data_IF_575860974842
#
_entry.id   IF_575860974842
#
_cell.length_a   1.000
_cell.length_b   1.000
_cell.length_c   1.000
_cell.angle_alpha   90.00
_cell.angle_beta   90.00
_cell.angle_gamma   90.00
#
_symmetry.space_group_name_H-M   'P 1'
#
loop_
_entity.id
_entity.type
_entity.pdbx_description
1 polymer ?
#
# COMPACT_ATOMS: atom_id res chain seq x y z
N UNK A 1 -6.61 24.99 7.06
CA UNK A 1 -5.68 24.94 5.68
C UNK A 1 -6.61 24.65 4.91
N UNK A 2 -7.03 25.69 3.69
CA UNK A 2 -7.98 26.05 2.17
C UNK A 2 -6.45 25.25 1.38
N UNK A 3 -6.86 24.60 0.29
CA UNK A 3 -5.93 24.93 -0.56
C UNK A 3 -6.68 24.10 -2.10
N UNK A 4 -5.78 23.86 -3.37
CA UNK A 4 -6.63 23.53 -4.28
C UNK A 4 -5.56 22.11 -4.68
N UNK A 5 -6.58 20.83 -4.93
CA UNK A 5 -5.47 20.18 -5.21
C UNK A 5 -6.33 19.63 -7.06
N UNK A 6 -4.90 19.54 -7.89
CA UNK A 6 -5.43 19.68 -8.94
C UNK A 6 -6.96 20.76 -9.35
N UNK A 7 -7.97 19.94 -10.09
CA UNK A 7 -9.41 21.11 -10.24
C UNK A 7 -10.32 21.16 -8.67
N UNK A 8 -9.68 20.58 -7.61
CA UNK A 8 -10.94 19.99 -6.61
C UNK A 8 -10.03 20.82 -5.55
N UNK A 9 -11.19 21.82 -4.82
CA UNK A 9 -11.28 22.72 -3.25
C UNK A 9 -10.96 21.90 -2.33
N UNK A 10 -10.05 21.95 -1.44
CA UNK A 10 -10.13 21.09 -0.18
C UNK A 10 -10.11 21.80 1.03
N UNK A 11 -10.73 21.72 2.01
CA UNK A 11 -10.36 21.97 3.18
C UNK A 11 -9.90 20.94 4.43
N UNK A 12 -8.57 20.99 5.11
CA UNK A 12 -8.41 20.47 6.12
C UNK A 12 -8.67 21.35 6.90
N UNK A 13 -9.32 20.56 8.19
CA UNK A 13 -9.82 21.24 9.37
C UNK A 13 -9.25 20.39 10.68
N UNK A 14 -8.50 19.27 10.12
CA UNK A 14 -7.90 18.11 10.97
C UNK A 14 -6.84 18.82 12.63
N UNK A 15 -6.18 20.27 12.09
CA UNK A 15 -5.63 21.14 12.86
C UNK A 15 -6.35 21.14 13.97
N UNK A 16 -7.79 21.45 14.36
CA UNK A 16 -8.43 21.54 15.40
C UNK A 16 -9.03 20.91 16.57
N UNK A 17 -8.28 19.47 16.26
CA UNK A 17 -8.50 17.99 16.73
C UNK A 17 -7.07 18.19 17.54
N UNK A 18 -5.51 18.29 16.70
CA UNK A 18 -4.59 18.42 17.42
C UNK A 18 -4.41 19.52 18.62
N UNK A 19 -4.96 20.87 18.28
CA UNK A 19 -5.39 21.83 19.66
C UNK A 19 -6.39 21.87 20.35
N UNK A 20 -7.03 19.92 20.63
CA UNK A 20 -7.72 19.77 21.22
C UNK A 20 -9.77 20.51 20.84
N UNK A 21 -9.45 21.75 19.90
CA UNK A 21 -10.41 22.28 19.77
C UNK A 21 -12.03 21.73 19.22
N UNK A 22 -12.23 20.03 19.82
CA UNK A 22 -13.30 19.10 18.96
C UNK A 22 -14.53 19.88 19.00
N UNK A 23 -15.58 20.96 19.22
CA UNK A 23 -16.64 21.36 19.24
C UNK A 23 -16.45 22.38 18.10
N UNK A 24 -15.10 23.05 17.66
CA UNK A 24 -14.99 23.70 16.76
C UNK A 24 -14.58 22.96 15.53
N UNK A 25 -14.43 21.64 15.47
CA UNK A 25 -14.15 20.63 14.29
C UNK A 25 -15.54 20.12 14.24
N UNK A 26 -16.35 19.99 14.87
CA UNK A 26 -17.76 19.59 14.48
C UNK A 26 -18.70 20.62 13.78
N UNK A 27 -18.56 21.57 14.88
CA UNK A 27 -19.25 23.26 13.71
C UNK A 27 -18.78 23.24 12.19
N UNK A 28 -17.22 23.78 12.36
CA UNK A 28 -16.74 23.62 10.29
C UNK A 28 -17.38 21.89 9.89
N UNK A 29 -17.04 21.28 9.94
CA UNK A 29 -17.17 19.81 9.92
C UNK A 29 -18.65 19.91 8.91
N UNK A 30 -19.43 20.62 9.89
CA UNK A 30 -21.47 20.49 9.84
C UNK A 30 -21.43 21.68 8.83
N UNK A 31 -20.52 22.89 8.96
CA UNK A 31 -20.94 24.14 7.89
C UNK A 31 -20.44 23.24 6.44
N UNK A 32 -19.37 22.78 6.52
CA UNK A 32 -19.36 22.42 5.03
C UNK A 32 -20.03 21.12 4.62
N UNK A 33 -20.59 20.06 5.22
CA UNK A 33 -22.03 19.34 4.60
C UNK A 33 -22.93 20.23 3.96
N UNK A 34 -23.31 21.38 5.47
CA UNK A 34 -24.49 21.47 4.53
C UNK A 34 -24.26 22.51 3.56
N UNK A 35 -23.11 23.31 3.27
CA UNK A 35 -22.57 24.02 2.06
C UNK A 35 -22.40 23.34 0.79
N UNK A 36 -22.16 22.42 0.71
CA UNK A 36 -22.03 21.00 -0.30
C UNK A 36 -22.91 20.43 -0.35
N UNK A 37 -24.07 20.12 0.37
CA UNK A 37 -24.94 19.51 -0.04
C UNK A 37 -25.67 19.86 -1.32
N UNK A 38 -26.30 18.98 -1.90
CA UNK A 38 -27.09 20.03 -3.65
C UNK A 38 -28.37 18.24 -3.67
N UNK A 39 -29.43 18.92 -3.23
CA UNK A 39 -30.64 18.22 -3.62
C UNK A 39 -30.61 17.61 -4.78
N UNK A 40 -30.23 18.31 -5.53
CA UNK A 40 -30.41 17.68 -7.14
C UNK A 40 -29.48 16.92 -7.68
N UNK A 41 -28.49 16.70 -6.65
CA UNK A 41 -27.26 15.08 -7.40
C UNK A 41 -27.29 14.40 -5.52
N UNK A 42 -26.46 13.60 -6.01
CA UNK A 42 -26.09 12.27 -5.51
C UNK A 42 -25.54 12.79 -4.63
N UNK A 43 -25.05 12.85 -3.06
CA UNK A 43 -24.10 13.84 -2.32
C UNK A 43 -23.45 12.21 -1.63
N UNK A 44 -22.02 12.29 -1.79
CA UNK A 44 -21.76 10.92 -1.21
C UNK A 44 -20.57 11.75 -0.33
N UNK A 45 -20.40 11.08 0.66
CA UNK A 45 -18.65 11.19 1.71
C UNK A 45 -18.23 9.74 1.92
N UNK A 46 -16.91 9.82 1.70
CA UNK A 46 -15.83 9.13 1.66
C UNK A 46 -15.08 9.20 3.05
N UNK A 47 -15.76 8.06 3.64
CA UNK A 47 -14.36 8.23 5.38
C UNK A 47 -13.41 7.59 4.87
N UNK A 48 -11.80 7.70 4.97
CA UNK A 48 -10.89 7.01 4.51
C UNK A 48 -10.34 6.54 5.96
N UNK A 49 -10.23 5.48 5.69
CA UNK A 49 -9.38 4.35 6.87
C UNK A 49 -11.06 4.37 7.93
N UNK A 50 -10.39 4.32 9.50
CA UNK A 50 -11.35 3.81 10.54
C UNK A 50 -12.24 5.20 10.82
N UNK A 51 -13.25 4.48 11.39
CA UNK A 51 -13.85 6.06 12.05
C UNK A 51 -13.55 6.22 13.57
N UNK A 52 -12.54 7.52 13.60
CA UNK A 52 -12.66 7.92 15.09
C UNK A 52 -13.88 8.45 15.87
N UNK A 53 -13.91 8.50 17.09
CA UNK A 53 -14.84 8.78 18.08
C UNK A 53 -15.34 10.32 17.94
N UNK A 54 -14.43 11.02 16.90
CA UNK A 54 -14.84 12.33 16.93
C UNK A 54 -15.27 12.70 16.15
N UNK A 55 -15.36 11.54 14.36
CA UNK A 55 -15.83 12.31 13.35
C UNK A 55 -17.51 11.44 13.19
N UNK A 56 -17.58 10.53 14.50
CA UNK A 56 -19.23 9.51 14.14
C UNK A 56 -20.32 11.04 14.64
N UNK A 57 -20.06 12.05 15.07
CA UNK A 57 -21.17 13.10 14.88
C UNK A 57 -21.13 14.00 13.85
N UNK A 58 -20.11 13.80 13.02
CA UNK A 58 -20.00 14.65 11.65
C UNK A 58 -20.68 13.85 10.77
N UNK A 59 -20.37 12.19 10.42
CA UNK A 59 -20.76 11.43 9.80
C UNK A 59 -22.25 10.69 10.08
N UNK A 60 -22.69 11.04 11.37
CA UNK A 60 -24.46 10.83 11.57
C UNK A 60 -24.71 12.15 10.78
N UNK A 61 -24.73 12.98 11.08
CA UNK A 61 -25.15 14.47 10.54
C UNK A 61 -25.32 14.87 8.80
N UNK A 62 -24.04 14.43 8.66
CA UNK A 62 -23.98 13.87 7.16
C UNK A 62 -25.04 12.74 6.49
N UNK A 63 -25.79 11.56 6.97
CA UNK A 63 -26.66 11.15 6.97
C UNK A 63 -28.10 11.46 7.14
N UNK A 64 -27.88 12.39 8.36
CA UNK A 64 -29.40 13.21 8.45
C UNK A 64 -29.50 14.23 7.39
N UNK A 65 -28.51 14.49 6.37
CA UNK A 65 -28.87 15.43 5.66
C UNK A 65 -28.86 14.86 4.26
N UNK A 66 -29.02 13.65 3.66
CA UNK A 66 -29.13 12.53 2.80
C UNK A 66 -27.66 12.23 2.51
N UNK A 67 -26.96 12.40 2.93
CA UNK A 67 -25.48 12.11 2.15
C UNK A 67 -25.64 10.57 1.96
N UNK A 68 -24.83 9.46 0.90
CA UNK A 68 -24.60 8.18 0.84
C UNK A 68 -23.52 8.24 1.43
N UNK A 69 -22.96 7.27 2.33
CA UNK A 69 -21.87 6.59 3.39
C UNK A 69 -21.03 6.04 2.60
N UNK A 70 -19.92 5.90 2.52
CA UNK A 70 -19.14 4.96 1.64
C UNK A 70 -17.65 5.00 2.94
N UNK A 71 -17.49 3.82 3.16
CA UNK A 71 -15.96 3.84 3.65
C UNK A 71 -14.90 3.35 2.72
N UNK A 72 -13.75 4.09 2.99
CA UNK A 72 -12.60 3.40 2.56
C UNK A 72 -11.29 2.97 3.01
N UNK A 73 -11.53 1.60 3.41
CA UNK A 73 -10.90 0.75 4.21
C UNK A 73 -9.23 -0.17 4.07
N UNK A 74 -8.16 0.37 3.79
CA UNK A 74 -7.08 -0.24 3.41
C UNK A 74 -6.61 -0.72 5.00
N UNK A 75 -6.81 -0.65 5.85
CA UNK A 75 -6.24 -2.29 6.89
C UNK A 75 -7.38 -2.32 7.89
N UNK A 76 -6.74 -3.03 8.55
CA UNK A 76 -7.50 -3.95 9.97
C UNK A 76 -7.29 -3.08 11.11
N UNK A 77 -8.11 -3.69 11.65
CA UNK A 77 -7.93 -2.64 13.29
C UNK A 77 -6.90 -3.67 14.07
N UNK A 78 -6.10 -5.37 13.60
CA UNK A 78 -5.54 -6.38 14.21
C UNK A 78 -4.02 -5.67 14.60
N UNK A 79 -3.96 -4.06 14.22
CA UNK A 79 -2.47 -3.51 14.15
C UNK A 79 -1.99 -3.25 16.43
N UNK A 80 -3.33 -3.53 17.10
CA UNK A 80 -3.59 -3.17 18.64
C UNK A 80 -3.10 -4.32 19.24
N UNK A 81 -2.63 -5.50 18.78
CA UNK A 81 -2.92 -6.87 20.01
C UNK A 81 -1.37 -6.82 20.22
N UNK A 82 -0.28 -5.79 19.52
CA UNK A 82 0.86 -6.35 19.84
C UNK A 82 2.38 -5.46 20.42
N UNK A 83 1.35 -4.11 21.26
CA UNK A 83 2.14 -3.34 21.50
C UNK A 83 1.17 -3.22 23.04
N UNK A 84 2.48 -2.98 23.93
CA UNK A 84 2.46 -2.63 24.96
C UNK A 84 2.10 -0.83 25.07
N UNK A 85 0.91 -1.11 25.38
CA UNK A 85 -0.19 0.16 24.89
C UNK A 85 -0.51 0.35 26.20
N UNK A 86 -0.33 1.67 27.07
CA UNK A 86 -0.95 2.28 27.72
C UNK A 86 -2.49 2.71 28.10
N UNK A 87 -2.90 2.02 29.11
CA UNK A 87 -4.13 2.18 29.48
C UNK A 87 -4.92 2.74 28.83
N UNK A 88 -5.01 4.68 28.35
CA UNK A 88 -5.04 5.25 27.58
C UNK A 88 -5.48 4.94 26.10
N UNK A 89 -4.62 4.51 26.00
CA UNK A 89 -4.54 3.63 24.04
C UNK A 89 -5.44 2.89 24.23
N UNK A 90 -5.58 1.73 25.25
CA UNK A 90 -6.23 0.24 25.17
C UNK A 90 -7.82 1.02 25.05
N UNK A 91 -8.28 2.08 26.46
CA UNK A 91 -9.70 2.92 26.12
C UNK A 91 -10.08 3.62 25.02
N UNK A 92 -8.98 4.37 24.42
CA UNK A 92 -9.42 4.73 23.02
C UNK A 92 -9.76 3.89 22.08
N UNK A 93 -9.15 2.83 21.69
CA UNK A 93 -9.22 1.51 20.82
C UNK A 93 -10.80 0.73 20.88
N UNK A 94 -10.90 0.61 22.42
CA UNK A 94 -12.33 0.13 22.61
C UNK A 94 -13.67 0.97 22.25
N UNK A 95 -13.38 2.29 22.59
CA UNK A 95 -14.43 3.42 22.15
C UNK A 95 -14.41 3.38 20.82
N UNK A 96 -12.90 3.98 20.07
CA UNK A 96 -13.50 3.85 18.49
C UNK A 96 -14.10 2.50 18.10
N UNK A 97 -13.39 1.56 18.54
CA UNK A 97 -13.61 0.19 17.83
C UNK A 97 -15.69 0.01 18.14
N UNK A 98 -16.03 0.21 19.09
CA UNK A 98 -17.41 0.78 19.61
C UNK A 98 -18.60 1.74 18.48
N UNK A 99 -17.68 2.69 17.98
CA UNK A 99 -18.18 3.83 17.52
C UNK A 99 -18.08 3.64 15.90
N UNK A 100 -16.81 2.83 15.48
CA UNK A 100 -17.08 2.17 14.26
C UNK A 100 -18.09 1.71 13.21
N UNK A 101 -18.22 0.33 14.62
CA UNK A 101 -19.19 -0.74 14.37
C UNK A 101 -20.57 0.63 14.37
N UNK A 102 -20.75 1.48 15.03
CA UNK A 102 -22.27 1.73 14.78
C UNK A 102 -22.26 3.02 13.89
N UNK A 103 -21.13 3.31 13.75
CA UNK A 103 -21.14 4.37 11.80
C UNK A 103 -20.93 3.38 11.03
N UNK A 104 -20.91 2.05 11.19
CA UNK A 104 -20.70 0.98 9.57
C UNK A 104 -22.56 0.83 9.04
N UNK A 105 -23.59 1.33 10.34
CA UNK A 105 -25.17 0.85 10.27
C UNK A 105 -25.57 1.88 9.14
N UNK A 106 -24.98 3.15 8.75
CA UNK A 106 -25.01 3.72 8.33
C UNK A 106 -24.16 4.00 6.65
N UNK A 107 -23.64 2.64 6.34
CA UNK A 107 -22.75 2.43 5.19
C UNK A 107 -24.04 1.90 4.11
N UNK A 108 -23.54 2.73 2.70
CA UNK A 108 -23.87 2.45 2.38
C UNK A 108 -23.42 1.53 0.72
N UNK A 109 -21.75 1.73 1.16
CA UNK A 109 -21.10 0.64 0.56
C UNK A 109 -19.79 0.95 1.16
N UNK A 110 -18.86 0.23 0.82
CA UNK A 110 -17.68 0.12 1.55
C UNK A 110 -15.89 -0.26 -0.04
N UNK A 111 -15.19 0.40 0.22
CA UNK A 111 -13.77 0.26 -0.37
C UNK A 111 -12.98 -0.61 0.40
N UNK A 112 -12.41 -1.24 0.15
CA UNK A 112 -11.69 -2.49 0.52
C UNK A 112 -10.90 -3.12 0.07
N UNK A 113 -8.90 -2.81 0.37
CA UNK A 113 -8.24 -3.28 -0.25
C UNK A 113 -7.83 -4.57 -0.76
N UNK A 114 -8.40 -5.69 -0.22
CA UNK A 114 -7.72 -6.51 -0.55
C UNK A 114 -9.38 -7.88 -0.49
N UNK A 115 -9.28 -9.31 -0.64
CA UNK A 115 -10.59 -9.90 -0.27
C UNK A 115 -10.69 -10.42 0.70
N UNK A 116 -9.30 -10.86 1.77
CA UNK A 116 -9.61 -11.20 2.70
C UNK A 116 -10.27 -9.77 3.96
N UNK A 117 -9.86 -8.96 3.55
CA UNK A 117 -10.25 -7.49 4.24
C UNK A 117 -12.19 -7.46 3.77
N UNK A 118 -12.54 -7.76 2.97
CA UNK A 118 -13.73 -7.91 2.56
C UNK A 118 -14.69 -9.22 3.19
N UNK A 119 -14.15 -10.22 3.26
CA UNK A 119 -14.46 -11.12 3.96
C UNK A 119 -14.58 -10.98 5.33
N UNK A 120 -13.59 -10.23 6.06
CA UNK A 120 -13.87 -9.97 7.80
C UNK A 120 -14.85 -8.81 7.26
N UNK A 121 -15.19 -7.97 6.51
CA UNK A 121 -16.18 -7.14 6.80
C UNK A 121 -17.06 -7.76 6.92
N UNK A 122 -17.15 -8.73 5.89
CA UNK A 122 -18.94 -9.30 5.69
C UNK A 122 -19.27 -10.00 6.74
N UNK A 123 -18.87 -10.37 7.72
CA UNK A 123 -18.33 -11.25 8.55
C UNK A 123 -18.49 -10.28 9.91
N UNK A 124 -18.30 -8.91 10.07
CA UNK A 124 -18.17 -8.25 10.94
C UNK A 124 -19.23 -7.15 10.55
N UNK A 125 -20.18 -6.45 10.06
CA UNK A 125 -20.82 -5.71 9.68
C UNK A 125 -22.27 -5.77 8.82
N UNK A 126 -23.23 -5.28 8.44
CA UNK A 126 -24.57 -5.89 8.01
C UNK A 126 -24.34 -5.90 6.40
N UNK A 127 -25.10 -6.60 5.76
CA UNK A 127 -24.39 -6.81 4.09
C UNK A 127 -24.70 -5.43 3.55
N UNK A 128 -23.60 -4.96 2.95
CA UNK A 128 -23.50 -3.75 1.99
C UNK A 128 -23.03 -3.94 0.84
N UNK A 129 -22.98 -3.46 -0.27
CA UNK A 129 -22.05 -2.67 -1.52
C UNK A 129 -20.62 -2.90 -1.25
N UNK A 130 -19.63 -3.82 -1.37
CA UNK A 130 -18.35 -3.53 -1.26
C UNK A 130 -17.50 -3.46 -2.43
N UNK A 131 -16.55 -2.56 -2.88
CA UNK A 131 -16.30 -2.90 -4.21
C UNK A 131 -14.01 -3.23 -3.33
N UNK A 132 -13.63 -4.24 -4.09
CA UNK A 132 -12.45 -4.11 -4.13
C UNK A 132 -11.30 -2.73 -4.75
N UNK A 133 -10.97 -2.47 -4.26
CA UNK A 133 -10.62 -1.21 -4.84
C UNK A 133 -8.68 -1.22 -4.47
N UNK A 134 -7.73 -2.00 -5.21
CA UNK A 134 -6.06 -1.37 -5.10
C UNK A 134 -5.98 0.02 -4.93
N UNK A 135 -4.56 -0.06 -4.26
CA UNK A 135 -3.80 1.27 -4.17
C UNK A 135 -3.51 1.34 -5.85
N UNK A 136 -3.75 2.80 -6.66
CA UNK A 136 -3.05 3.21 -7.73
C UNK A 136 -1.98 3.88 -7.54
N UNK A 137 -0.91 3.88 -8.99
CA UNK A 137 -0.21 4.31 -8.73
C UNK A 137 0.51 5.08 -9.93
N UNK A 138 1.24 6.33 -10.17
CA UNK A 138 1.67 6.52 -11.38
C UNK A 138 1.94 6.28 -12.51
N UNK A 139 2.07 6.16 -13.82
CA UNK A 139 3.00 5.64 -15.10
C UNK A 139 3.90 6.41 -14.89
N UNK A 140 5.13 5.80 -14.38
CA UNK A 140 6.57 5.95 -14.40
C UNK A 140 7.17 6.32 -15.97
N UNK A 141 7.45 7.42 -16.33
CA UNK A 141 8.15 7.32 -17.97
C UNK A 141 9.35 7.13 -17.99
N UNK A 142 9.65 6.31 -18.74
CA UNK A 142 11.31 6.02 -19.15
C UNK A 142 11.29 5.48 -20.02
N UNK A 143 12.82 5.68 -21.00
CA UNK A 143 12.96 4.70 -21.70
C UNK A 143 12.99 3.88 -21.42
N UNK A 144 12.50 2.44 -22.20
CA UNK A 144 12.31 0.96 -22.09
C UNK A 144 13.98 0.63 -21.91
N UNK A 145 14.07 -0.11 -20.99
CA UNK A 145 15.55 -0.32 -20.76
C UNK A 145 15.37 -1.53 -21.67
N UNK A 146 17.31 -1.68 -22.25
CA UNK A 146 17.59 -2.49 -22.96
C UNK A 146 18.09 -3.78 -22.31
N UNK A 147 19.60 -3.25 -21.40
CA UNK A 147 20.59 -3.97 -20.95
C UNK A 147 20.55 -4.02 -19.48
N UNK A 148 20.84 -4.80 -18.93
CA UNK A 148 21.39 -5.10 -17.14
C UNK A 148 23.00 -4.10 -17.28
N UNK A 149 23.00 -3.41 -16.05
CA UNK A 149 23.93 -2.58 -15.59
C UNK A 149 25.32 -3.89 -15.31
N UNK A 150 26.37 -3.17 -15.60
CA UNK A 150 27.06 -4.38 -15.38
C UNK A 150 28.22 -4.02 -13.82
N UNK A 151 28.27 -4.45 -12.58
CA UNK A 151 27.44 -5.47 -12.31
C UNK A 151 25.81 -5.29 -12.37
N UNK A 152 24.91 -6.25 -12.42
CA UNK A 152 23.24 -5.67 -12.43
C UNK A 152 23.54 -5.12 -10.81
N UNK A 153 21.96 -4.28 -10.81
CA UNK A 153 21.86 -3.66 -9.51
C UNK A 153 20.04 -4.71 -8.90
N UNK A 154 20.53 -4.39 -8.05
CA UNK A 154 18.83 -5.46 -7.14
C UNK A 154 18.36 -4.10 -6.26
N UNK A 155 17.05 -3.67 -6.19
CA UNK A 155 16.35 -2.87 -5.30
C UNK A 155 16.01 -3.60 -4.31
N UNK A 156 15.81 -2.99 -3.08
CA UNK A 156 14.69 -3.03 -2.02
C UNK A 156 14.64 -1.67 -1.53
N UNK A 157 13.35 -1.20 -1.88
CA UNK A 157 12.39 -0.17 -0.95
C UNK A 157 11.82 0.32 -0.19
N UNK A 158 11.34 0.31 0.67
CA UNK A 158 10.43 0.54 1.88
C UNK A 158 11.36 0.26 3.24
N UNK A 159 9.73 0.35 4.10
CA UNK A 159 10.27 -0.18 5.69
C UNK A 159 11.41 -1.38 5.95
N UNK A 160 11.94 -1.52 6.85
CA UNK A 160 12.17 -2.60 7.28
C UNK A 160 11.42 -3.54 8.35
N UNK A 161 10.64 -3.01 8.45
CA UNK A 161 9.27 -3.80 9.66
C UNK A 161 9.61 -5.37 9.07
N UNK A 162 9.60 -6.37 10.28
CA UNK A 162 9.39 -7.95 10.07
C UNK A 162 8.83 -8.49 8.70
N UNK A 163 7.10 -7.46 8.80
CA UNK A 163 6.25 -7.72 7.86
C UNK A 163 7.01 -7.74 6.26
N UNK A 164 7.33 -7.01 6.13
CA UNK A 164 8.25 -6.44 4.77
C UNK A 164 9.27 -8.04 4.41
N UNK A 165 10.03 -8.47 5.38
CA UNK A 165 10.10 -10.03 5.02
C UNK A 165 12.30 -8.91 4.35
N UNK A 166 12.43 -8.34 4.69
CA UNK A 166 13.99 -8.08 4.48
C UNK A 166 15.46 -9.06 4.89
N UNK A 167 15.16 -9.55 5.74
CA UNK A 167 16.14 -10.52 6.27
C UNK A 167 15.92 -11.85 5.08
N UNK A 168 14.97 -12.37 4.46
CA UNK A 168 15.22 -13.40 3.64
C UNK A 168 15.60 -12.79 1.83
N UNK A 169 15.72 -11.41 1.88
CA UNK A 169 15.97 -10.83 0.85
C UNK A 169 17.67 -11.40 0.92
N UNK A 170 17.99 -10.85 1.82
CA UNK A 170 19.83 -10.08 2.64
C UNK A 170 19.90 -11.81 1.77
N UNK A 171 19.59 -12.81 3.42
CA UNK A 171 19.82 -14.18 2.79
C UNK A 171 20.18 -14.57 1.78
N UNK A 172 18.97 -14.19 0.72
CA UNK A 172 19.13 -14.69 -0.63
C UNK A 172 20.14 -13.96 -1.41
N UNK A 173 20.49 -12.87 -0.87
CA UNK A 173 21.41 -12.05 -1.72
C UNK A 173 22.98 -12.89 -1.69
N UNK A 174 23.31 -12.85 -0.15
CA UNK A 174 24.08 -13.73 0.06
C UNK A 174 24.47 -15.24 -0.23
N UNK A 175 23.24 -15.82 -0.98
CA UNK A 175 23.50 -17.29 -1.26
C UNK A 175 23.46 -17.02 -3.20
N UNK A 176 23.05 -16.05 -3.61
CA UNK A 176 23.81 -15.72 -4.70
C UNK A 176 24.70 -15.73 -5.10
N UNK A 177 25.42 -14.33 -4.28
CA UNK A 177 27.18 -14.30 -3.98
C UNK A 177 27.69 -15.70 -4.11
N UNK A 178 27.27 -16.37 -2.87
CA UNK A 178 28.21 -17.84 -2.68
C UNK A 178 28.12 -18.61 -3.74
N UNK A 179 27.15 -18.67 -4.31
CA UNK A 179 26.82 -19.68 -5.61
C UNK A 179 27.82 -18.97 -7.46
N UNK A 180 28.50 -17.52 -6.89
CA UNK A 180 29.41 -17.54 -7.61
C UNK A 180 28.83 -15.71 -8.59
N UNK A 181 27.58 -15.63 -8.62
CA UNK A 181 27.05 -14.36 -9.44
C UNK A 181 27.79 -13.09 -8.91
N UNK A 182 27.93 -12.05 -9.42
CA UNK A 182 28.01 -11.11 -9.30
C UNK A 182 26.59 -10.07 -9.37
N UNK A 183 25.95 -9.47 -8.36
CA UNK A 183 25.38 -8.32 -8.28
C UNK A 183 25.48 -7.66 -7.33
N UNK A 184 24.57 -6.20 -7.09
CA UNK A 184 24.38 -5.33 -6.21
C UNK A 184 23.53 -5.01 -5.81
N UNK A 185 23.19 -4.63 -4.36
CA UNK A 185 22.28 -4.70 -3.63
C UNK A 185 21.94 -3.51 -2.89
N UNK A 186 21.20 -2.52 -3.73
CA UNK A 186 20.63 -1.09 -3.28
C UNK A 186 19.42 -1.47 -2.38
N UNK A 187 19.24 -0.66 -0.87
CA UNK A 187 18.21 -0.88 -0.43
C UNK A 187 17.96 1.00 0.38
N UNK A 188 16.47 1.15 0.07
CA UNK A 188 16.17 2.61 0.56
C UNK A 188 15.39 2.42 1.76
N UNK A 189 14.76 3.58 2.66
CA UNK A 189 13.82 3.09 3.55
C UNK A 189 14.68 3.29 4.78
N UNK A 190 13.77 3.42 5.95
CA UNK A 190 13.74 2.93 7.07
C UNK A 190 13.16 2.17 7.98
N UNK A 191 13.65 1.78 9.63
CA UNK A 191 12.54 1.08 10.06
C UNK A 191 12.65 1.51 11.83
N UNK A 192 12.37 0.51 12.74
CA UNK A 192 12.53 0.70 14.14
C UNK A 192 14.09 0.73 14.53
N UNK A 193 14.68 1.13 15.10
CA UNK A 193 16.21 0.30 15.42
C UNK A 193 16.33 -1.18 15.31
N UNK A 194 15.54 -1.86 16.25
CA UNK A 194 14.99 -2.94 16.35
C UNK A 194 14.96 -3.72 14.74
N UNK A 195 14.31 -3.24 14.13
CA UNK A 195 14.15 -3.85 13.25
C UNK A 195 15.33 -3.67 11.70
N UNK A 196 16.24 -2.40 11.99
CA UNK A 196 17.64 -2.18 11.22
C UNK A 196 18.76 -2.92 11.51
N UNK A 197 18.42 -3.86 12.62
CA UNK A 197 19.85 -5.07 12.97
C UNK A 197 19.86 -5.85 11.97
N UNK A 198 18.86 -6.35 10.83
CA UNK A 198 19.11 -7.16 9.81
C UNK A 198 20.19 -6.41 8.97
N UNK A 199 20.36 -5.24 8.96
CA UNK A 199 21.72 -4.62 8.01
C UNK A 199 22.97 -5.11 8.60
N UNK A 200 22.73 -5.45 9.95
CA UNK A 200 24.22 -6.62 10.58
C UNK A 200 24.70 -7.83 9.44
N UNK A 201 24.00 -8.27 9.10
CA UNK A 201 24.03 -9.68 8.05
C UNK A 201 24.47 -9.45 6.59
N UNK A 202 24.79 -7.66 6.47
CA UNK A 202 25.37 -7.34 5.28
C UNK A 202 26.39 -6.24 5.60
N UNK A 203 26.53 -5.99 6.87
CA UNK A 203 27.32 -4.57 6.96
C UNK A 203 28.82 -4.37 6.07
N UNK A 204 29.40 -5.63 6.40
CA UNK A 204 30.82 -5.52 5.42
C UNK A 204 30.76 -5.95 4.04
N UNK A 205 29.52 -6.11 3.41
CA UNK A 205 29.53 -6.36 2.51
C UNK A 205 29.82 -5.39 1.12
N UNK A 206 30.75 -5.10 0.66
CA UNK A 206 30.83 -4.41 -0.75
C UNK A 206 29.88 -3.55 -1.31
N UNK A 207 29.06 -5.20 -1.99
CA UNK A 207 28.23 -4.93 -2.65
C UNK A 207 26.63 -4.19 -2.31
N UNK A 208 26.43 -4.57 -1.42
CA UNK A 208 25.49 -3.77 -0.34
C UNK A 208 25.77 -2.28 -0.04
N UNK A 209 24.64 -1.72 -0.60
CA UNK A 209 24.41 0.07 -0.60
C UNK A 209 23.14 0.23 0.02
N UNK A 210 23.37 0.88 1.56
CA UNK A 210 22.00 1.50 2.00
C UNK A 210 22.61 3.16 2.19
N UNK A 211 21.12 3.25 1.01
CA UNK A 211 21.05 5.12 1.22
C UNK A 211 20.38 5.37 2.29
N UNK A 212 19.92 4.85 3.01
CA UNK A 212 18.95 5.36 3.95
C UNK A 212 17.28 5.96 3.49
N UNK A 213 16.86 7.43 4.03
CA UNK A 213 15.75 7.83 3.54
C UNK A 213 16.38 8.63 2.51
N UNK A 214 15.22 8.42 1.03
CA UNK A 214 15.70 9.19 0.53
C UNK A 214 14.32 10.09 -0.08
N UNK A 215 14.73 11.41 -1.02
CA UNK A 215 13.20 12.03 -1.32
C UNK A 215 13.00 11.34 -2.61
N UNK A 216 11.39 11.78 -2.71
CA UNK A 216 10.44 11.25 -3.53
C UNK A 216 11.19 10.94 -4.72
N UNK A 217 12.05 12.40 -5.44
CA UNK A 217 12.50 12.48 -6.50
C UNK A 217 13.62 11.02 -6.96
N UNK A 218 14.75 11.01 -6.07
CA UNK A 218 15.76 9.99 -5.74
C UNK A 218 14.92 8.43 -5.69
N UNK A 219 13.92 8.19 -4.97
CA UNK A 219 13.04 6.91 -5.10
C UNK A 219 13.09 6.65 -6.64
N UNK A 220 12.40 7.32 -7.07
CA UNK A 220 11.74 6.85 -8.44
C UNK A 220 13.12 6.87 -9.21
N UNK A 221 13.97 8.04 -8.99
CA UNK A 221 15.38 7.85 -9.83
C UNK A 221 16.20 6.36 -9.93
N UNK A 222 15.87 5.76 -8.41
CA UNK A 222 16.42 4.56 -7.84
C UNK A 222 15.50 3.81 -8.68
N UNK A 223 14.30 3.60 -8.49
CA UNK A 223 13.28 2.28 -8.90
C UNK A 223 13.55 2.29 -10.69
N UNK A 224 13.39 3.29 -11.05
CA UNK A 224 13.90 3.64 -12.65
C UNK A 224 15.34 2.86 -12.96
N UNK A 225 16.53 3.26 -12.20
CA UNK A 225 17.77 2.83 -12.81
C UNK A 225 18.00 1.62 -12.14
N UNK A 226 17.37 0.81 -11.23
CA UNK A 226 17.73 -0.53 -10.80
C UNK A 226 17.14 -1.83 -11.91
N UNK A 227 18.10 -2.70 -11.72
CA UNK A 227 17.77 -3.53 -13.24
C UNK A 227 16.35 -4.79 -12.24
N UNK A 228 16.85 -5.46 -11.16
CA UNK A 228 15.76 -6.08 -10.46
C UNK A 228 15.21 -5.09 -9.49
N UNK A 229 13.91 -5.30 -9.21
CA UNK A 229 13.00 -4.73 -7.91
C UNK A 229 12.57 -6.12 -7.16
N UNK A 230 12.21 -5.80 -5.75
CA UNK A 230 11.87 -6.38 -4.87
C UNK A 230 10.72 -6.32 -3.75
N UNK A 231 9.97 -7.36 -4.03
CA UNK A 231 8.81 -7.22 -3.08
C UNK A 231 9.03 -8.51 -2.18
N UNK A 232 9.46 -8.73 -1.07
CA UNK A 232 9.69 -9.96 -0.18
C UNK A 232 8.99 -10.14 1.01
N UNK A 233 7.34 -9.59 1.39
CA UNK A 233 6.95 -9.52 2.24
C UNK A 233 6.06 -10.53 2.92
N UNK A 234 6.68 -11.13 4.18
CA UNK A 234 6.09 -12.60 5.20
C UNK A 234 4.78 -12.55 4.91
N UNK A 235 4.18 -14.04 5.00
CA UNK A 235 2.96 -14.47 5.46
C UNK A 235 2.52 -14.31 6.45
N UNK A 236 1.74 -13.49 6.99
CA UNK A 236 0.71 -13.02 8.11
C UNK A 236 -0.55 -12.23 7.91
N UNK A 237 -1.39 -12.64 8.80
CA UNK A 237 -2.54 -12.20 8.73
C UNK A 237 -2.51 -10.84 8.49
N UNK A 238 -2.03 -9.65 9.28
CA UNK A 238 -1.79 -8.54 8.78
C UNK A 238 -1.52 -8.19 6.87
N UNK A 239 0.05 -8.83 6.77
CA UNK A 239 0.11 -8.87 5.42
C UNK A 239 -1.15 -9.39 4.50
N UNK A 240 -1.65 -10.28 4.89
CA UNK A 240 -2.75 -10.83 3.47
C UNK A 240 -4.43 -9.66 3.94
N UNK A 241 -4.17 -8.96 4.92
CA UNK A 241 -5.35 -8.11 5.31
C UNK A 241 -5.58 -7.02 4.11
N UNK A 242 -4.17 -6.03 3.92
CA UNK A 242 -3.53 -5.42 3.50
C UNK A 242 -2.78 -5.48 1.80
N UNK A 243 -2.83 -5.06 1.10
CA UNK A 243 -2.28 -5.09 -0.28
C UNK A 243 -0.72 -4.32 -0.37
N UNK A 244 0.08 -4.85 -0.63
CA UNK A 244 1.63 -4.11 -0.92
C UNK A 244 1.70 -2.98 -1.84
N UNK A 245 1.77 -2.05 -1.65
CA UNK A 245 1.97 -0.86 -2.42
C UNK A 245 2.93 -0.67 -3.13
N UNK A 246 3.95 -1.34 -2.93
CA UNK A 246 5.64 -1.29 -3.29
C UNK A 246 5.93 -2.60 -4.87
N UNK A 247 4.23 -3.23 -4.90
CA UNK A 247 4.24 -3.96 -5.98
C UNK A 247 3.73 -3.13 -7.28
N UNK A 248 2.83 -2.22 -7.44
CA UNK A 248 2.47 -1.42 -8.02
C UNK A 248 3.47 -0.47 -8.45
N UNK A 249 4.21 0.29 -7.39
CA UNK A 249 5.24 1.07 -7.49
C UNK A 249 6.48 0.40 -8.75
N UNK A 250 6.65 -0.73 -8.10
CA UNK A 250 7.93 -1.91 -8.65
C UNK A 250 7.42 -2.11 -10.32
N UNK A 251 6.13 -2.52 -10.34
CA UNK A 251 5.11 -2.77 -11.48
C UNK A 251 5.38 -1.60 -12.49
N UNK A 252 5.11 -0.56 -12.14
CA UNK A 252 5.35 0.85 -12.80
C UNK A 252 6.55 0.91 -13.61
N UNK A 253 7.69 0.79 -13.02
CA UNK A 253 8.79 1.17 -13.89
C UNK A 253 9.11 0.12 -15.28
N UNK A 254 8.23 -1.05 -15.53
CA UNK A 254 8.68 -2.09 -16.37
C UNK A 254 9.77 -2.62 -16.28
N UNK A 255 10.09 -2.52 -15.05
CA UNK A 255 11.67 -3.33 -14.66
C UNK A 255 11.27 -4.71 -14.18
N UNK A 256 12.31 -5.95 -14.30
CA UNK A 256 12.24 -7.37 -13.42
C UNK A 256 11.67 -6.76 -12.03
N UNK A 257 10.27 -7.75 -11.70
CA UNK A 257 10.31 -7.57 -9.90
C UNK A 257 10.36 -9.37 -9.92
N UNK A 258 10.62 -9.50 -8.58
CA UNK A 258 10.55 -10.53 -7.80
C UNK A 258 9.74 -10.39 -6.69
N UNK A 259 8.28 -10.88 -6.61
CA UNK A 259 7.70 -11.03 -5.70
C UNK A 259 7.15 -11.77 -4.56
N UNK A 260 6.96 -11.55 -3.65
CA UNK A 260 6.55 -12.68 -3.01
C UNK A 260 4.77 -12.55 -3.01
N UNK A 261 3.97 -14.23 -3.15
CA UNK A 261 2.96 -14.48 -2.99
C UNK A 261 2.08 -14.24 -1.93
N UNK A 262 1.67 -13.25 -1.53
CA UNK A 262 0.84 -12.58 -0.67
C UNK A 262 -0.17 -12.16 -0.69
N UNK A 263 -1.36 -11.96 0.18
CA UNK A 263 -2.93 -11.32 0.22
C UNK A 263 -2.96 -11.69 -1.36
N UNK A 264 -3.69 -10.81 -1.91
CA UNK A 264 -4.14 -10.95 -3.75
C UNK A 264 -3.18 -10.83 -5.00
N UNK A 265 -2.20 -10.75 -4.11
CA UNK A 265 -0.82 -10.88 -5.43
C UNK A 265 -1.07 -11.32 -6.42
N UNK A 266 -1.32 -12.58 -6.41
CA UNK A 266 -1.41 -13.95 -6.94
C UNK A 266 -2.38 -13.81 -8.35
N UNK A 267 -3.42 -13.02 -7.39
CA UNK A 267 -4.19 -12.36 -8.77
C UNK A 267 -4.29 -11.60 -9.75
N UNK A 268 -3.37 -10.72 -9.71
CA UNK A 268 -2.95 -9.64 -10.39
C UNK A 268 -1.63 -9.99 -11.42
N UNK A 269 -0.67 -10.85 -10.72
CA UNK A 269 0.26 -11.43 -11.32
C UNK A 269 0.53 -12.65 -12.02
N UNK A 270 1.41 -12.77 -12.89
CA UNK A 270 1.33 -14.93 -12.55
C UNK A 270 2.63 -14.72 -12.78
N UNK A 271 3.71 -15.85 -12.60
CA UNK A 271 4.62 -16.98 -12.62
C UNK A 271 5.39 -16.46 -13.71
N UNK A 272 6.25 -16.55 -13.90
CA UNK A 272 7.57 -15.92 -15.67
C UNK A 272 6.75 -15.62 -16.23
N UNK A 273 5.00 -14.61 -15.94
CA UNK A 273 4.67 -13.87 -17.03
C UNK A 273 5.15 -12.61 -17.37
N UNK A 274 4.51 -11.89 -16.17
CA UNK A 274 4.68 -10.63 -15.75
C UNK A 274 5.71 -10.22 -13.81
N UNK A 275 5.75 -11.10 -13.34
CA UNK A 275 6.93 -11.35 -12.46
C UNK A 275 7.36 -12.39 -12.07
N UNK A 276 8.49 -12.66 -11.46
CA UNK A 276 9.06 -14.15 -10.69
C UNK A 276 8.69 -14.24 -9.89
N UNK A 277 7.34 -14.74 -9.53
CA UNK A 277 6.19 -14.66 -8.25
C UNK A 277 7.17 -16.05 -7.41
N UNK A 278 7.40 -15.56 -5.85
CA UNK A 278 7.74 -16.72 -4.68
C UNK A 278 7.07 -17.00 -3.72
N UNK A 279 7.56 -17.89 -2.91
CA UNK A 279 6.62 -18.27 -1.66
C UNK A 279 7.28 -16.64 -0.59
N UNK A 280 6.54 -16.65 -0.19
CA UNK A 280 7.24 -16.03 0.98
C UNK A 280 7.85 -16.86 2.28
N UNK A 281 8.91 -15.65 2.66
CA UNK A 281 9.87 -16.64 3.50
C UNK A 281 10.59 -17.80 2.66
N UNK A 282 10.72 -17.78 1.83
CA UNK A 282 11.51 -18.85 1.52
C UNK A 282 12.47 -17.98 0.27
N UNK A 283 13.90 -18.08 1.09
CA UNK A 283 15.33 -17.88 1.12
C UNK A 283 15.74 -18.37 -0.58
N UNK A 284 15.57 -19.60 -1.24
CA UNK A 284 15.68 -20.35 -2.57
C UNK A 284 14.79 -19.83 -3.76
N UNK A 285 13.89 -19.76 -3.31
CA UNK A 285 12.87 -19.59 -4.29
C UNK A 285 13.34 -17.74 -5.15
N UNK A 286 13.99 -16.99 -3.60
CA UNK A 286 14.02 -15.47 -4.28
C UNK A 286 15.61 -15.70 -4.52
N UNK A 287 16.31 -16.20 -4.17
CA UNK A 287 17.92 -16.47 -4.74
C UNK A 287 17.51 -17.13 -6.09
N UNK A 288 17.02 -18.08 -6.02
CA UNK A 288 16.40 -18.76 -7.97
C UNK A 288 16.02 -17.66 -9.01
N UNK A 289 15.11 -16.53 -8.30
CA UNK A 289 14.58 -15.50 -9.12
C UNK A 289 15.47 -14.34 -9.21
N UNK A 290 16.61 -14.50 -8.82
CA UNK A 290 17.66 -13.11 -8.96
C UNK A 290 18.40 -14.15 -10.06
N UNK A 291 18.77 -14.94 -9.44
CA UNK A 291 19.91 -16.05 -10.59
C UNK A 291 19.23 -16.04 -12.04
N UNK A 292 17.94 -16.67 -11.84
CA UNK A 292 17.20 -16.51 -13.26
C UNK A 292 16.96 -15.05 -13.63
N UNK A 293 17.26 -14.45 -13.66
CA UNK A 293 17.38 -13.05 -14.02
C UNK A 293 18.32 -12.40 -14.52
N UNK A 294 19.47 -12.76 -13.86
CA UNK A 294 20.93 -12.56 -14.34
C UNK A 294 21.00 -13.51 -15.18
N UNK A 295 20.67 -14.72 -15.49
CA UNK A 295 21.23 -15.87 -16.62
C UNK A 295 20.23 -15.40 -17.91
N UNK A 296 19.00 -14.81 -17.75
CA UNK A 296 18.06 -14.73 -18.71
C UNK A 296 17.23 -13.25 -19.11
N UNK A 297 18.25 -12.33 -19.09
CA UNK A 297 18.42 -10.74 -18.72
C UNK A 297 17.63 -10.26 -20.03
N UNK A 298 16.84 -10.52 -21.26
CA UNK A 298 16.24 -10.45 -22.22
C UNK A 298 14.75 -10.71 -21.71
N UNK A 299 14.99 -11.84 -21.36
CA UNK A 299 13.86 -12.66 -20.53
C UNK A 299 12.89 -11.82 -19.67
N UNK A 300 13.85 -11.19 -18.39
CA UNK A 300 13.74 -10.88 -17.67
C UNK A 300 13.30 -9.25 -17.89
N UNK A 301 13.90 -8.37 -18.83
CA UNK A 301 12.85 -7.49 -19.35
C UNK A 301 11.27 -7.37 -20.53
N UNK A 302 11.48 -8.51 -20.37
CA UNK A 302 10.21 -8.62 -21.08
C UNK A 302 9.22 -9.17 -20.06
N UNK A 303 9.77 -10.08 -19.00
CA UNK A 303 8.89 -10.16 -17.60
C UNK A 303 8.20 -8.73 -17.38
N UNK A 304 9.18 -7.72 -17.17
CA UNK A 304 9.00 -6.35 -17.02
C UNK A 304 8.18 -5.75 -17.14
N UNK A 305 7.84 -5.53 -18.60
CA UNK A 305 7.24 -4.79 -19.50
C UNK A 305 5.68 -5.63 -19.91
N UNK A 306 5.81 -6.58 -19.33
CA UNK A 306 4.17 -7.75 -18.98
C UNK A 306 3.63 -6.91 -17.45
N UNK A 307 4.81 -6.74 -17.04
CA UNK A 307 4.49 -6.38 -15.59
C UNK A 307 3.72 -5.04 -15.12
N UNK A 308 4.60 -3.94 -16.59
CA UNK A 308 4.24 -2.94 -16.42
C UNK A 308 2.38 -2.79 -17.27
N UNK A 309 2.31 -3.47 -18.04
CA UNK A 309 0.95 -3.89 -18.57
C UNK A 309 -0.31 -4.46 -17.45
N UNK A 310 0.30 -5.31 -16.23
CA UNK A 310 -0.98 -5.40 -15.52
C UNK A 310 -0.65 -4.17 -14.41
N UNK A 311 0.09 -3.03 -14.42
CA UNK A 311 -0.21 -2.10 -13.94
C UNK A 311 -0.94 -0.68 -14.34
N UNK A 312 -0.79 -1.25 -16.06
CA UNK A 312 -1.97 -0.24 -16.52
C UNK A 312 -3.18 -0.52 -16.40
N UNK A 313 -3.45 -1.61 -16.88
CA UNK A 313 -4.53 -2.83 -16.60
C UNK A 313 -5.31 -2.22 -15.12
N UNK A 314 -4.54 -2.50 -14.13
CA UNK A 314 -5.08 -3.04 -12.71
C UNK A 314 -4.87 -1.91 -11.31
N UNK A 315 -3.84 -1.13 -11.73
CA UNK A 315 -3.18 -0.36 -11.19
C UNK A 315 -2.77 1.33 -11.42
N UNK A 316 -3.81 2.04 -12.22
CA UNK A 316 -3.32 3.10 -12.99
C UNK A 316 -4.27 3.68 -12.42
N UNK A 317 -3.73 5.13 -11.98
CA UNK A 317 -5.06 5.97 -11.65
C UNK A 317 -6.14 6.27 -12.24
N UNK A 318 -5.90 6.14 -13.67
CA UNK A 318 -7.03 6.37 -14.79
C UNK A 318 -7.83 4.92 -14.04
N UNK A 319 -7.68 3.65 -14.26
CA UNK A 319 -8.18 2.63 -14.36
C UNK A 319 -8.67 2.31 -12.77
N UNK A 320 -7.90 2.73 -11.75
CA UNK A 320 -8.47 2.55 -10.44
C UNK A 320 -9.43 3.63 -10.20
N UNK A 321 -8.83 5.17 -10.83
CA UNK A 321 -10.37 5.95 -10.53
C UNK A 321 -11.67 5.98 -10.74
N UNK A 322 -11.66 5.31 -12.24
CA UNK A 322 -12.69 4.89 -13.06
C UNK A 322 -13.99 3.85 -12.27
N UNK A 323 -13.06 2.81 -11.55
CA UNK A 323 -13.93 2.17 -10.96
C UNK A 323 -14.08 2.55 -9.62
N UNK A 324 -13.55 3.82 -9.04
CA UNK A 324 -13.85 4.10 -7.67
C UNK A 324 -14.93 4.65 -8.11
N UNK A 325 -14.95 5.92 -9.34
CA UNK A 325 -16.61 6.71 -9.44
C UNK A 325 -17.42 5.71 -10.44
N UNK A 326 -17.26 4.85 -10.68
CA UNK A 326 -18.31 3.65 -11.23
C UNK A 326 -19.03 3.07 -9.75
N UNK A 327 -18.35 2.68 -9.03
CA UNK A 327 -19.17 2.50 -7.59
C UNK A 327 -20.07 3.38 -6.94
N UNK A 328 -19.40 4.53 -6.57
CA UNK A 328 -19.89 5.45 -6.21
C UNK A 328 -21.66 5.82 -7.19
N UNK A 329 -21.48 5.91 -8.32
CA UNK A 329 -22.41 6.08 -8.94
C UNK A 329 -23.28 5.25 -8.69
N UNK A 330 -23.26 3.88 -8.48
CA UNK A 330 -24.20 2.51 -8.71
C UNK A 330 -24.74 2.13 -6.96
N UNK A 331 -23.80 3.08 -5.85
CA UNK A 331 -24.41 3.17 -4.85
C UNK A 331 -26.19 3.85 -4.31
#
# INVERSE_FOLDING_TARGET
LKGMYGDCDYIDISYLLNEGKIFQYYHQGKIFLKKWFNSDKKNVVVCYTKVEFWDYPIIRYAYSLGYKIVYDQVETDYNTKGTNNSIKTKIHFLLTGKVSRRAYKWSDGSFVISEALKEQNLKAYPPQKMCILPNSTPILEKTKKQFFSNPPTILYSGTFAKKDGVEYLLKAFLLVQKKGYSCRLIMTGKGQPSDMKVLELVKDNPDVQYKGMVSDRELVETLLDCDILTMTRENSKFSNYGFPFKLSESLATGNPVIATNVSDVGKYVKHMESVYLVQPECVEEIANGIIYYLENPQNALQIGQNGLNVMKKHFSIEGVGKKFIDFLVNI
#
